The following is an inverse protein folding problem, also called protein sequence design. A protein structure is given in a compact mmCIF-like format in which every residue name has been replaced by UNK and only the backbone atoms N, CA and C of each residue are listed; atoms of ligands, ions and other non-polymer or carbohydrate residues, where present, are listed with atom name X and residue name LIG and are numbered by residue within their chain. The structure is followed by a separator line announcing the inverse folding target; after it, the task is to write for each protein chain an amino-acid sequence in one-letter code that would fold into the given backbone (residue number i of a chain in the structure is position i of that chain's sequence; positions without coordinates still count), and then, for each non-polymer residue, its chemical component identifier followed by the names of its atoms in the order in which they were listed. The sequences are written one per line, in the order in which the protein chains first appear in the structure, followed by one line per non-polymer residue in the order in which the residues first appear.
data_IF_440419402250
#
_entry.id   IF_440419402250
#
_cell.length_a   1.000
_cell.length_b   1.000
_cell.length_c   1.000
_cell.angle_alpha   90.00
_cell.angle_beta   90.00
_cell.angle_gamma   90.00
#
_symmetry.space_group_name_H-M   'P 1'
#
loop_
_entity.id
_entity.type
_entity.pdbx_description
1 polymer ?
#
# COMPACT_ATOMS: atom_id res chain seq x y z
N UNK A 1 29.89 21.70 -19.50
CA UNK A 1 29.07 20.83 -19.50
C UNK A 1 28.92 19.63 -18.75
N UNK A 2 30.59 18.63 -18.16
CA UNK A 2 30.35 17.95 -17.93
C UNK A 2 29.70 18.07 -16.30
N UNK A 3 29.42 19.43 -15.86
CA UNK A 3 28.98 19.28 -14.25
C UNK A 3 27.31 19.34 -14.35
N UNK A 4 26.93 19.78 -15.92
CA UNK A 4 25.14 19.79 -15.65
C UNK A 4 25.13 18.49 -16.39
N UNK A 5 25.68 17.34 -16.79
CA UNK A 5 25.58 15.56 -16.89
C UNK A 5 25.33 15.32 -15.63
N UNK A 6 26.43 15.16 -14.64
CA UNK A 6 26.70 15.06 -13.55
C UNK A 6 25.61 15.37 -12.61
N UNK A 7 24.89 16.53 -12.47
CA UNK A 7 23.63 17.20 -11.72
C UNK A 7 22.64 16.54 -12.01
N UNK A 8 22.64 16.11 -13.50
CA UNK A 8 20.96 15.02 -14.08
C UNK A 8 21.19 14.34 -13.45
N UNK A 9 22.36 13.21 -13.36
CA UNK A 9 22.40 12.09 -13.41
C UNK A 9 22.37 11.51 -11.40
N UNK A 10 22.35 12.97 -10.67
CA UNK A 10 22.37 13.06 -9.33
C UNK A 10 20.61 12.60 -8.71
N UNK A 11 19.85 13.51 -9.43
CA UNK A 11 18.36 13.93 -9.35
C UNK A 11 17.51 12.67 -9.96
N UNK A 12 18.32 11.54 -10.44
CA UNK A 12 17.21 10.99 -10.72
C UNK A 12 17.24 9.56 -9.71
N UNK A 13 18.20 10.07 -8.22
CA UNK A 13 18.13 8.69 -7.20
C UNK A 13 17.02 9.40 -6.54
N UNK A 14 16.00 10.19 -6.79
CA UNK A 14 15.02 10.52 -5.82
C UNK A 14 13.62 10.04 -6.48
N UNK A 15 13.70 8.56 -7.27
CA UNK A 15 12.31 8.30 -7.31
C UNK A 15 11.74 8.02 -6.18
N UNK A 16 10.76 8.18 -5.25
CA UNK A 16 10.32 7.59 -4.18
C UNK A 16 9.08 6.59 -4.81
N UNK A 17 9.75 5.75 -4.79
CA UNK A 17 8.79 4.49 -5.16
C UNK A 17 7.20 4.85 -3.82
N UNK A 18 6.56 5.06 -4.11
CA UNK A 18 4.96 4.94 -2.65
C UNK A 18 5.28 4.14 -1.89
N UNK A 19 5.76 3.36 -1.26
CA UNK A 19 5.67 2.67 -0.09
C UNK A 19 4.60 2.61 0.36
N UNK A 20 3.98 1.08 0.58
CA UNK A 20 2.72 0.98 0.88
C UNK A 20 2.09 2.05 1.89
N UNK A 21 0.83 1.93 1.97
CA UNK A 21 -0.04 2.88 3.21
C UNK A 21 0.52 2.78 4.48
N UNK A 22 1.49 3.60 5.41
CA UNK A 22 1.85 3.45 6.52
C UNK A 22 0.69 4.62 7.28
N UNK A 23 0.26 3.48 8.58
CA UNK A 23 -0.69 4.28 9.82
C UNK A 23 -0.04 3.92 10.85
N UNK A 24 0.42 4.91 11.55
CA UNK A 24 1.83 4.51 13.25
C UNK A 24 2.57 3.73 13.02
N UNK A 25 3.26 3.81 11.34
CA UNK A 25 4.34 3.31 11.16
C UNK A 25 5.19 3.96 10.40
N UNK A 26 6.47 4.59 10.48
CA UNK A 26 7.26 5.13 10.07
C UNK A 26 8.14 4.19 9.10
N UNK A 27 8.14 3.09 9.12
CA UNK A 27 8.79 2.08 8.48
C UNK A 27 7.76 1.13 7.83
N UNK A 28 6.59 0.95 6.82
CA UNK A 28 5.47 0.17 6.44
C UNK A 28 6.08 -1.36 5.80
N UNK A 29 5.77 -2.36 6.13
CA UNK A 29 6.23 -3.04 5.55
C UNK A 29 6.80 -2.77 4.21
N UNK A 30 7.60 -3.38 3.48
CA UNK A 30 7.61 -3.21 1.77
C UNK A 30 6.61 -4.33 0.97
N UNK A 31 6.62 -5.03 1.56
CA UNK A 31 5.33 -6.47 0.97
C UNK A 31 3.88 -5.54 1.53
N UNK A 32 3.94 -4.70 2.15
CA UNK A 32 2.44 -4.60 2.33
C UNK A 32 1.70 -3.19 1.77
N UNK A 33 0.67 -3.20 0.95
CA UNK A 33 0.16 -2.23 0.80
C UNK A 33 -0.32 -1.05 0.99
N UNK A 34 -0.96 -1.74 2.50
CA UNK A 34 -1.63 -0.67 4.19
C UNK A 34 -0.86 -1.63 4.79
N UNK A 35 0.29 -0.89 5.94
CA UNK A 35 0.58 -1.31 7.30
C UNK A 35 0.08 -0.27 8.34
N UNK A 36 -0.37 -1.44 9.37
CA UNK A 36 -0.67 0.05 10.28
C UNK A 36 -0.44 -0.92 11.66
N UNK A 37 0.12 0.41 12.81
CA UNK A 37 0.56 -0.10 14.12
C UNK A 37 -0.03 0.83 14.91
N UNK A 38 -0.10 -0.12 16.24
CA UNK A 38 -1.04 0.50 17.16
C UNK A 38 -1.04 -0.49 18.39
N UNK A 39 -1.04 0.30 19.40
CA UNK A 39 -1.21 -0.66 20.48
C UNK A 39 -2.93 -0.21 21.53
N UNK A 40 -3.41 0.25 20.89
CA UNK A 40 -4.85 0.98 21.68
C UNK A 40 -6.01 1.09 20.56
N UNK A 41 -6.18 0.67 19.16
CA UNK A 41 -7.06 0.52 18.25
C UNK A 41 -6.94 -0.30 17.33
N UNK A 42 -7.64 -0.69 16.73
CA UNK A 42 -8.08 -1.88 15.69
C UNK A 42 -8.55 -1.34 14.68
N UNK A 43 -8.62 -2.17 13.27
CA UNK A 43 -9.22 -1.91 11.94
C UNK A 43 -10.30 -1.83 11.97
N UNK A 44 -11.39 -1.06 12.01
CA UNK A 44 -12.56 -1.21 11.18
C UNK A 44 -12.59 -1.18 9.78
N UNK A 45 -12.67 -2.85 9.15
CA UNK A 45 -13.24 -2.96 8.39
C UNK A 45 -14.68 -2.73 7.89
N UNK A 46 -15.02 -2.13 6.19
CA UNK A 46 -16.45 -1.77 6.23
C UNK A 46 -17.60 -2.79 6.59
N UNK A 47 -18.30 -2.60 7.67
CA UNK A 47 -19.67 -2.86 7.73
C UNK A 47 -21.05 -2.66 6.65
N UNK A 48 -20.95 -4.02 6.00
CA UNK A 48 -21.88 -4.38 5.37
C UNK A 48 -22.92 -5.21 5.40
N UNK A 49 -24.36 -4.67 5.18
CA UNK A 49 -25.84 -5.50 5.01
C UNK A 49 -25.21 -6.47 4.11
N UNK A 50 -26.24 -7.87 3.95
CA UNK A 50 -26.24 -8.91 3.11
C UNK A 50 -26.65 -8.43 1.69
N UNK A 51 -27.69 -7.26 1.36
CA UNK A 51 -27.68 -6.83 0.32
C UNK A 51 -26.28 -5.99 -0.06
N UNK A 52 -25.29 -5.49 0.44
CA UNK A 52 -24.23 -5.03 -0.14
C UNK A 52 -23.36 -5.40 -0.92
N UNK A 53 -23.43 -6.63 0.49
CA UNK A 53 -22.34 -7.98 0.46
C UNK A 53 -22.45 -8.59 -1.23
N UNK A 54 -23.49 -9.35 -1.01
CA UNK A 54 -24.33 -9.87 -1.87
C UNK A 54 -24.04 -9.46 -3.85
N UNK A 55 -24.06 -7.42 -3.12
CA UNK A 55 -23.81 -6.71 -4.78
C UNK A 55 -22.26 -6.68 -5.37
N UNK A 56 -21.65 -7.63 -4.42
CA UNK A 56 -20.44 -7.37 -4.94
C UNK A 56 -19.79 -8.42 -6.12
N UNK A 57 -19.94 -7.57 -7.20
CA UNK A 57 -19.38 -8.27 -8.29
C UNK A 57 -17.97 -8.67 -8.55
N UNK A 58 -17.85 -10.25 -8.72
CA UNK A 58 -16.49 -11.08 -8.80
C UNK A 58 -15.58 -10.64 -7.82
N UNK A 59 -15.93 -10.86 -6.40
CA UNK A 59 -15.12 -11.02 -5.57
C UNK A 59 -13.78 -11.92 -5.53
N UNK A 60 -12.58 -11.08 -5.35
CA UNK A 60 -11.53 -12.13 -5.66
C UNK A 60 -11.63 -14.14 -5.66
N UNK A 61 -11.54 -14.61 -6.11
CA UNK A 61 -11.52 -16.04 -6.16
C UNK A 61 -10.12 -16.35 -5.73
N UNK A 62 -10.12 -17.07 -4.71
CA UNK A 62 -8.44 -17.65 -4.26
C UNK A 62 -8.33 -18.56 -5.21
N UNK A 63 -7.30 -18.63 -6.04
CA UNK A 63 -6.47 -19.27 -6.84
C UNK A 63 -6.65 -20.71 -6.79
N UNK A 64 -6.30 -21.21 -5.24
CA UNK A 64 -5.71 -22.09 -4.78
C UNK A 64 -6.96 -23.08 -4.20
N UNK A 65 -7.01 -24.04 -4.95
CA UNK A 65 -8.34 -25.43 -4.99
C UNK A 65 -7.71 -26.32 -3.43
N UNK A 66 -7.53 -25.36 -2.99
CA UNK A 66 -7.74 -26.23 -1.26
C UNK A 66 -8.89 -25.58 -0.45
#
# INVERSE_FOLDING_TARGET
MKKIILFLFFSNSIIGYAQGVGIGTNTPNSSAQLDISSNTKGLLIPRMTDVEKNTISSPCTRVDGI
#
